data_IF_851220604610
#
_entry.id   IF_851220604610
#
_cell.length_a   1.000
_cell.length_b   1.000
_cell.length_c   1.000
_cell.angle_alpha   90.00
_cell.angle_beta   90.00
_cell.angle_gamma   90.00
#
_symmetry.space_group_name_H-M   'P 1'
#
loop_
_entity.id
_entity.type
_entity.pdbx_description
1 polymer ?
#
# COMPACT_ATOMS: atom_id res chain seq x y z
N UNK A 1 7.64 0.01 -14.14
CA UNK A 1 7.93 -0.16 -15.38
C UNK A 1 9.18 -0.56 -16.43
N UNK A 2 9.90 1.12 -16.03
CA UNK A 2 11.13 1.26 -16.45
C UNK A 2 12.45 0.02 -16.69
N UNK A 3 12.36 -0.19 -15.32
CA UNK A 3 13.14 -0.93 -14.82
C UNK A 3 12.81 -2.59 -15.27
N UNK A 4 11.69 -2.83 -15.38
CA UNK A 4 11.04 -3.75 -15.92
C UNK A 4 11.96 -4.19 -17.26
N UNK A 5 11.18 -3.27 -17.98
CA UNK A 5 11.25 -3.37 -18.95
C UNK A 5 13.30 -3.73 -19.54
N UNK A 6 14.05 -2.42 -18.74
CA UNK A 6 15.57 -3.07 -19.05
C UNK A 6 15.83 -4.42 -18.52
N UNK A 7 15.20 -5.09 -17.36
CA UNK A 7 15.25 -6.14 -16.78
C UNK A 7 14.85 -7.24 -17.70
N UNK A 8 14.25 -7.57 -18.48
CA UNK A 8 13.51 -8.17 -19.51
C UNK A 8 14.20 -7.88 -20.90
N UNK A 9 15.72 -7.36 -20.89
CA UNK A 9 16.20 -6.99 -22.21
C UNK A 9 16.07 -6.26 -23.01
N UNK A 10 15.04 -5.55 -23.01
CA UNK A 10 14.92 -4.02 -24.04
C UNK A 10 15.67 -3.25 -23.88
N UNK A 11 16.73 -2.77 -24.68
CA UNK A 11 17.49 -1.69 -24.52
C UNK A 11 16.86 -1.10 -25.80
N UNK A 12 16.50 -0.66 -26.17
CA UNK A 12 15.39 0.05 -27.25
C UNK A 12 14.93 1.43 -26.51
N UNK A 13 14.83 1.62 -25.11
CA UNK A 13 14.40 2.78 -24.80
C UNK A 13 15.52 3.95 -24.45
N UNK A 14 16.96 2.84 -24.18
CA UNK A 14 18.02 4.00 -24.33
C UNK A 14 18.44 4.81 -25.27
N UNK A 15 17.97 4.68 -26.61
CA UNK A 15 18.70 4.91 -27.87
C UNK A 15 17.38 5.61 -28.61
N UNK A 16 16.33 5.10 -28.23
CA UNK A 16 14.87 5.65 -29.30
C UNK A 16 13.69 5.99 -28.81
N UNK A 17 13.48 6.13 -27.28
CA UNK A 17 13.13 6.67 -26.63
C UNK A 17 11.55 6.72 -26.32
N UNK A 18 10.74 6.27 -25.30
CA UNK A 18 9.55 7.29 -24.78
C UNK A 18 8.23 6.25 -25.01
N UNK A 19 8.50 5.07 -25.60
CA UNK A 19 7.31 4.14 -25.43
C UNK A 19 6.52 3.88 -24.22
N UNK A 20 7.05 4.19 -23.29
CA UNK A 20 6.51 4.66 -21.56
C UNK A 20 6.88 6.03 -21.10
N UNK A 21 5.65 6.63 -21.70
CA UNK A 21 5.64 7.78 -20.62
C UNK A 21 6.42 7.62 -19.03
N UNK A 22 6.88 8.67 -18.55
CA UNK A 22 7.20 8.86 -17.23
C UNK A 22 6.38 9.49 -16.68
N UNK A 23 5.94 9.43 -15.59
CA UNK A 23 4.97 10.51 -14.28
C UNK A 23 5.64 10.72 -13.34
N UNK A 24 5.75 11.89 -13.33
CA UNK A 24 6.41 12.95 -11.76
C UNK A 24 5.45 12.67 -10.57
N UNK A 25 5.95 11.96 -9.42
CA UNK A 25 5.36 11.90 -8.46
C UNK A 25 5.14 13.25 -7.80
N UNK A 26 6.19 14.56 -8.14
CA UNK A 26 5.75 15.89 -7.48
C UNK A 26 4.43 16.16 -7.95
N UNK A 27 3.37 17.60 -6.69
CA UNK A 27 2.41 17.29 -7.00
C UNK A 27 1.08 16.62 -7.19
N UNK A 28 1.62 14.91 -7.78
CA UNK A 28 0.61 14.48 -7.37
C UNK A 28 -0.35 14.01 -5.94
N UNK A 29 -1.23 13.48 -5.48
CA UNK A 29 -2.04 13.38 -4.58
C UNK A 29 -1.43 11.99 -4.20
N UNK A 30 -1.21 11.72 -3.16
CA UNK A 30 -1.29 9.94 -2.20
C UNK A 30 -2.52 10.28 -1.04
N UNK A 31 -3.33 9.59 -1.16
CA UNK A 31 -4.35 8.91 -0.27
C UNK A 31 -3.59 7.74 0.71
N UNK A 32 -3.64 8.17 1.89
CA UNK A 32 -3.12 6.87 2.67
C UNK A 32 -4.55 6.60 3.75
N UNK A 33 -4.29 5.17 3.59
CA UNK A 33 -5.85 4.60 4.44
C UNK A 33 -4.71 3.89 5.69
N UNK A 34 -5.01 4.77 7.16
CA UNK A 34 -4.54 4.52 8.22
C UNK A 34 -2.98 5.51 8.48
N UNK A 35 -3.18 6.15 9.48
CA UNK A 35 -1.80 6.96 9.64
C UNK A 35 -1.38 6.73 10.90
N UNK A 36 -1.19 5.21 11.12
CA UNK A 36 -0.43 4.61 12.04
C UNK A 36 1.15 4.51 11.99
N UNK A 37 1.97 3.90 12.59
CA UNK A 37 3.74 3.97 12.50
C UNK A 37 4.12 4.00 10.94
N UNK A 38 3.26 2.93 10.07
CA UNK A 38 4.04 2.60 9.15
C UNK A 38 3.39 3.77 7.87
N UNK A 39 1.94 4.26 8.07
CA UNK A 39 1.41 5.15 7.16
C UNK A 39 2.03 6.70 7.50
N UNK A 40 2.10 6.75 8.47
CA UNK A 40 3.11 8.36 8.83
C UNK A 40 4.28 8.13 8.05
N UNK A 41 5.28 7.24 8.35
CA UNK A 41 6.72 7.39 7.48
C UNK A 41 6.50 7.16 6.41
N UNK A 42 5.39 6.35 5.33
CA UNK A 42 5.17 6.52 3.90
C UNK A 42 4.63 8.53 3.50
N UNK A 43 3.84 8.90 4.51
CA UNK A 43 3.15 10.15 4.91
C UNK A 43 4.85 11.46 4.53
N UNK A 44 5.72 10.95 5.25
CA UNK A 44 6.67 11.58 5.49
C UNK A 44 7.77 11.41 4.41
N UNK A 45 7.72 10.24 3.81
CA UNK A 45 8.11 10.14 2.82
C UNK A 45 8.20 11.07 1.28
N UNK A 46 6.46 10.85 1.21
CA UNK A 46 5.98 11.57 0.22
C UNK A 46 5.54 12.88 0.02
N UNK A 47 5.80 13.44 1.63
CA UNK A 47 5.85 15.26 1.42
C UNK A 47 7.48 15.35 1.24
N UNK A 48 8.58 14.18 1.46
CA UNK A 48 9.50 15.06 0.15
C UNK A 48 10.37 14.46 -0.68
N UNK A 49 8.65 14.23 -1.44
CA UNK A 49 8.33 14.03 -2.78
C UNK A 49 7.75 14.85 -3.36
N UNK A 50 7.09 15.87 -2.29
CA UNK A 50 6.56 17.17 -3.02
C UNK A 50 4.94 16.74 -3.26
N UNK A 51 4.39 15.81 -2.77
CA UNK A 51 3.34 15.30 -3.07
C UNK A 51 2.03 15.77 -1.77
N UNK A 52 1.23 15.97 -2.57
CA UNK A 52 -0.28 15.99 -2.02
C UNK A 52 -0.87 14.93 -0.86
N UNK A 53 -0.89 15.20 0.21
CA UNK A 53 -1.40 14.18 1.03
C UNK A 53 -3.19 14.49 1.69
N UNK A 54 -3.17 13.39 1.32
CA UNK A 54 -4.91 13.07 2.21
C UNK A 54 -4.90 11.79 3.26
N UNK A 55 -5.51 11.64 3.80
CA UNK A 55 -5.30 10.88 4.82
C UNK A 55 -6.75 10.03 5.58
N UNK A 56 -7.14 8.90 5.49
CA UNK A 56 -8.50 8.96 5.93
C UNK A 56 -7.88 7.90 7.13
N UNK A 57 -8.62 7.84 8.28
CA UNK A 57 -8.58 7.16 9.59
C UNK A 57 -10.15 6.82 10.31
N UNK A 58 -10.32 5.90 10.96
CA UNK A 58 -11.54 5.75 11.08
C UNK A 58 -11.95 6.75 12.10
N UNK A 59 -11.33 7.07 13.15
CA UNK A 59 -11.67 8.05 14.19
C UNK A 59 -11.27 9.19 13.17
N UNK A 60 -12.21 10.46 12.76
CA UNK A 60 -11.29 11.98 12.55
C UNK A 60 -10.83 12.34 13.31
N UNK A 61 -9.94 13.18 12.57
CA UNK A 61 -9.05 13.92 13.35
C UNK A 61 -8.64 15.48 12.34
N UNK A 62 -8.12 16.48 13.11
CA UNK A 62 -7.99 17.77 12.26
C UNK A 62 -6.82 17.74 11.53
N UNK A 63 -6.73 18.44 10.29
CA UNK A 63 -5.61 18.67 9.53
C UNK A 63 -4.72 18.81 10.42
N UNK A 64 -3.27 18.36 10.29
CA UNK A 64 -2.05 18.73 10.14
C UNK A 64 -1.41 19.41 9.14
N UNK A 65 0.09 20.08 9.21
CA UNK A 65 0.71 20.38 8.21
C UNK A 65 1.09 20.04 6.87
N UNK A 66 0.25 20.37 5.88
CA UNK A 66 0.50 19.68 4.45
C UNK A 66 0.12 17.89 4.66
N UNK A 67 -1.16 17.58 5.61
CA UNK A 67 -1.75 16.58 5.68
C UNK A 67 -3.25 17.26 6.03
N UNK A 68 -3.93 16.56 4.86
CA UNK A 68 -5.47 16.61 5.29
C UNK A 68 -6.34 15.27 5.39
N UNK A 69 -6.95 15.67 6.33
CA UNK A 69 -7.93 13.99 6.41
C UNK A 69 -9.68 14.17 6.05
N UNK A 70 -9.16 13.16 5.52
CA UNK A 70 -11.11 13.17 4.69
C UNK A 70 -11.77 11.73 4.70
N UNK A 71 -12.87 12.13 4.36
CA UNK A 71 -13.67 10.48 4.43
C UNK A 71 -12.92 10.41 3.19
N UNK A 72 -13.23 8.48 3.36
CA UNK A 72 -12.48 7.60 2.51
C UNK A 72 -13.19 8.03 0.76
N UNK A 73 -13.92 8.38 0.65
CA UNK A 73 -15.04 8.55 -0.87
C UNK A 73 -14.44 9.69 -1.06
N UNK A 74 -13.49 11.04 -0.55
CA UNK A 74 -13.05 11.89 -0.79
C UNK A 74 -11.79 11.47 -1.53
N UNK A 75 -11.22 10.95 -0.64
CA UNK A 75 -9.69 10.10 -0.81
C UNK A 75 -9.63 9.34 -2.16
N UNK A 76 -10.85 8.66 -2.10
CA UNK A 76 -10.59 7.45 -3.60
C UNK A 76 -11.10 8.42 -4.74
N UNK A 77 -11.49 9.78 -4.33
CA UNK A 77 -11.84 10.70 -5.35
C UNK A 77 -10.67 11.14 -6.12
N UNK A 78 -9.98 11.74 -5.05
CA UNK A 78 -9.22 12.71 -5.77
C UNK A 78 -7.65 12.51 -5.42
N UNK A 79 -7.22 11.24 -5.14
CA UNK A 79 -6.09 10.93 -5.34
C UNK A 79 -6.03 10.29 -6.90
N UNK A 80 -4.22 10.01 -6.98
CA UNK A 80 -3.50 10.02 -7.90
C UNK A 80 -2.75 8.04 -7.54
N UNK A 81 -2.51 7.81 -5.80
CA UNK A 81 -2.10 7.15 -5.76
C UNK A 81 -2.66 7.11 -4.17
N UNK A 82 -3.43 5.07 -4.00
CA UNK A 82 -3.88 5.01 -2.48
C UNK A 82 -2.97 4.33 -2.07
N UNK A 83 -2.55 4.48 -0.34
CA UNK A 83 -1.71 3.29 0.19
C UNK A 83 -2.24 2.80 1.39
N UNK A 84 -2.21 1.66 0.94
CA UNK A 84 -3.00 0.86 2.64
C UNK A 84 -2.39 0.81 3.67
N UNK A 85 -2.53 0.98 4.97
CA UNK A 85 -1.96 1.00 6.12
C UNK A 85 -2.73 0.71 7.32
N UNK A 86 -3.86 0.31 7.13
CA UNK A 86 -5.27 -0.14 7.92
C UNK A 86 -5.23 -1.48 8.57
N UNK A 87 -5.53 -1.71 10.17
CA UNK A 87 -5.80 -3.24 10.36
C UNK A 87 -6.83 -3.81 9.01
N UNK A 88 -6.62 -5.49 9.59
CA UNK A 88 -7.99 -6.20 8.53
C UNK A 88 -8.95 -6.48 10.27
N UNK A 89 -10.00 -5.91 9.87
CA UNK A 89 -10.91 -6.10 10.99
C UNK A 89 -12.44 -6.85 10.41
N UNK A 90 -13.73 -6.54 10.54
CA UNK A 90 -14.87 -6.81 10.35
C UNK A 90 -15.22 -5.34 9.29
N UNK A 91 -15.05 -4.54 9.69
CA UNK A 91 -15.46 -2.99 9.33
C UNK A 91 -14.14 -2.82 8.02
N UNK A 92 -12.83 -2.90 8.42
CA UNK A 92 -12.03 -2.93 6.81
C UNK A 92 -12.18 -4.21 6.08
N UNK A 93 -12.64 -5.17 6.31
CA UNK A 93 -12.81 -6.50 5.30
C UNK A 93 -13.21 -5.83 4.06
N UNK A 94 -12.85 -5.76 2.72
CA UNK A 94 -13.42 -5.72 1.38
C UNK A 94 -13.74 -3.63 1.26
N UNK A 95 -13.13 -3.14 2.51
CA UNK A 95 -13.31 -1.52 2.24
C UNK A 95 -13.24 -0.99 0.97
N UNK A 96 -12.07 -1.87 0.30
CA UNK A 96 -11.89 -1.63 -1.02
C UNK A 96 -12.79 -3.02 -1.77
N UNK A 97 -13.71 -2.28 -2.39
CA UNK A 97 -14.58 -3.32 -3.12
C UNK A 97 -15.21 -2.42 -4.48
N UNK A 98 -16.13 -2.93 -5.33
CA UNK A 98 -16.37 -2.40 -6.74
C UNK A 98 -17.16 -1.32 -6.60
N UNK A 99 -17.58 -0.76 -5.57
CA UNK A 99 -17.89 0.67 -5.41
C UNK A 99 -17.43 1.68 -5.20
N UNK A 100 -16.22 1.34 -4.09
CA UNK A 100 -15.06 1.88 -3.81
C UNK A 100 -13.84 1.76 -4.99
N UNK A 101 -13.53 1.45 -5.83
CA UNK A 101 -13.46 0.69 -7.02
C UNK A 101 -13.45 1.72 -7.84
N UNK A 102 -14.82 1.98 -8.66
CA UNK A 102 -15.59 2.39 -9.10
C UNK A 102 -15.25 4.49 -9.42
N UNK A 103 -15.01 4.87 -7.34
CA UNK A 103 -14.43 6.31 -7.06
C UNK A 103 -13.38 6.38 -7.42
N UNK A 104 -12.19 5.71 -7.75
CA UNK A 104 -11.19 6.04 -8.11
C UNK A 104 -10.72 6.68 -9.69
N UNK A 105 -9.67 7.60 -9.40
CA UNK A 105 -9.37 7.92 -11.08
C UNK A 105 -9.19 6.56 -12.40
N UNK A 106 -9.47 7.11 -13.15
CA UNK A 106 -8.83 5.81 -14.41
C UNK A 106 -7.33 5.77 -13.68
N UNK A 107 -6.73 6.90 -13.76
CA UNK A 107 -5.14 6.94 -13.68
C UNK A 107 -4.39 6.35 -12.45
N UNK A 108 -5.28 6.43 -11.40
CA UNK A 108 -4.84 5.99 -10.13
C UNK A 108 -4.00 4.48 -10.17
N UNK A 109 -3.28 4.29 -9.21
CA UNK A 109 -3.19 2.79 -8.35
C UNK A 109 -3.20 3.07 -7.18
N UNK A 110 -3.62 1.40 -6.88
CA UNK A 110 -3.69 1.30 -5.23
C UNK A 110 -2.55 0.25 -4.86
N UNK A 111 -1.68 0.46 -3.81
CA UNK A 111 -1.01 -0.20 -2.83
C UNK A 111 -1.56 -0.73 -2.01
N UNK A 112 -1.35 -2.23 -1.72
CA UNK A 112 -1.90 -3.29 -0.38
C UNK A 112 -0.17 -3.42 0.16
N UNK A 113 -0.17 -3.26 1.23
CA UNK A 113 1.52 -4.06 1.54
C UNK A 113 0.84 -4.52 3.12
N UNK A 114 -0.51 -4.69 3.94
CA UNK A 114 -0.99 -4.44 4.80
C UNK A 114 -1.41 -6.22 5.14
N UNK A 115 -3.16 -6.31 4.47
CA UNK A 115 -3.56 -7.62 4.35
C UNK A 115 -4.36 -7.61 2.94
N UNK A 116 -4.31 -8.57 2.47
CA UNK A 116 -5.15 -8.78 1.15
C UNK A 116 -6.49 -8.64 1.07
N UNK A 117 -7.19 -8.91 2.49
CA UNK A 117 -8.64 -9.37 2.61
C UNK A 117 -9.19 -7.88 2.68
N UNK A 118 -8.42 -6.36 3.05
CA UNK A 118 -8.49 -4.91 2.77
C UNK A 118 -9.22 -5.09 1.64
N UNK A 119 -8.91 -5.61 0.49
CA UNK A 119 -9.56 -5.40 -1.12
C UNK A 119 -9.98 -7.00 -1.23
N UNK A 120 -11.48 -6.83 -2.18
CA UNK A 120 -11.90 -7.59 -2.66
C UNK A 120 -11.66 -7.94 -4.12
N UNK A 121 -10.37 -8.91 -4.06
CA UNK A 121 -9.47 -9.41 -4.92
C UNK A 121 -10.34 -10.05 -6.32
N UNK A 122 -11.50 -10.15 -6.33
CA UNK A 122 -12.33 -10.21 -7.80
C UNK A 122 -12.55 -8.98 -8.14
N UNK A 123 -12.93 -8.22 -7.67
CA UNK A 123 -13.33 -6.60 -7.67
C UNK A 123 -12.16 -5.62 -8.18
N UNK A 124 -10.79 -6.16 -7.90
CA UNK A 124 -9.54 -5.73 -7.85
C UNK A 124 -9.43 -6.15 -9.68
N UNK A 125 -9.58 -7.44 -9.49
CA UNK A 125 -9.30 -7.86 -11.06
C UNK A 125 -10.36 -7.34 -12.02
N UNK A 126 -11.77 -7.27 -11.54
CA UNK A 126 -12.48 -6.75 -12.73
C UNK A 126 -11.91 -5.55 -12.83
N UNK A 127 -11.63 -4.35 -12.03
CA UNK A 127 -11.51 -3.16 -12.59
C UNK A 127 -9.95 -2.96 -12.95
N UNK A 128 -9.25 -3.66 -13.48
CA UNK A 128 -7.56 -3.72 -13.57
C UNK A 128 -8.44 -4.41 -15.21
N UNK A 129 -8.54 -4.94 -15.80
CA UNK A 129 -9.44 -5.76 -16.67
C UNK A 129 -9.99 -4.52 -17.37
N UNK A 130 -10.86 -3.87 -16.83
CA UNK A 130 -11.93 -2.68 -17.23
C UNK A 130 -11.23 -1.48 -17.65
N UNK A 131 -10.21 -1.56 -17.05
CA UNK A 131 -9.31 -0.13 -16.99
C UNK A 131 -10.41 0.90 -16.02
N UNK A 132 -10.99 0.50 -14.98
CA UNK A 132 -11.10 1.32 -13.89
C UNK A 132 -10.74 2.09 -13.03
N UNK A 133 -8.95 1.33 -12.60
CA UNK A 133 -8.38 2.35 -12.17
C UNK A 133 -6.82 1.32 -13.15
N UNK A 134 -5.48 1.98 -13.44
CA UNK A 134 -4.30 2.16 -13.52
C UNK A 134 -3.44 0.48 -13.50
N UNK A 135 -3.54 0.70 -11.98
CA UNK A 135 -3.01 -0.34 -11.80
C UNK A 135 -2.39 -0.99 -10.29
N UNK A 136 -1.92 -1.75 -10.04
CA UNK A 136 -1.79 -1.72 -8.08
C UNK A 136 -0.52 -2.88 -8.13
N UNK A 137 -0.20 -2.23 -6.82
CA UNK A 137 1.13 -2.53 -6.48
C UNK A 137 0.88 -3.26 -4.66
N UNK A 138 0.97 -4.65 -5.00
CA UNK A 138 0.85 -5.79 -3.73
C UNK A 138 1.69 -6.61 -3.19
N UNK A 139 2.25 -6.33 -1.75
CA UNK A 139 2.59 -7.44 -0.85
C UNK A 139 1.90 -8.81 -0.73
N UNK A 140 0.62 -8.38 -0.54
CA UNK A 140 -0.24 -9.36 0.34
C UNK A 140 -1.63 -9.87 -1.29
N UNK A 141 -1.61 -10.97 -0.69
CA UNK A 141 -2.98 -11.17 -1.49
C UNK A 141 -4.40 -11.84 -0.68
N UNK A 142 -5.65 -11.64 -0.79
CA UNK A 142 -6.88 -12.00 0.03
C UNK A 142 -6.42 -13.57 0.62
N UNK A 143 -5.96 -14.53 -0.35
CA UNK A 143 -5.67 -16.05 0.13
C UNK A 143 -4.29 -15.89 -0.22
N UNK A 144 -3.73 -16.72 0.89
CA UNK A 144 -2.13 -16.61 0.89
C UNK A 144 -2.00 -18.29 1.41
N UNK A 145 -1.17 -19.26 0.86
CA UNK A 145 -0.45 -18.94 -0.50
C UNK A 145 -1.59 -18.62 -1.72
N UNK A 146 -1.43 -17.71 -3.01
CA UNK A 146 -2.40 -17.95 -3.45
C UNK A 146 -2.53 -18.54 -4.69
N UNK A 147 -3.71 -18.81 -5.19
CA UNK A 147 -3.78 -19.78 -6.34
C UNK A 147 -3.20 -19.75 -7.49
N UNK A 148 -2.42 -20.64 -7.52
CA UNK A 148 -1.05 -20.80 -8.67
C UNK A 148 -1.82 -20.26 -10.33
N UNK A 149 -3.32 -20.16 -10.09
CA UNK A 149 -4.06 -19.61 -11.72
C UNK A 149 -4.18 -18.10 -11.03
N UNK A 150 -4.31 -17.67 -10.29
CA UNK A 150 -4.28 -15.84 -10.55
C UNK A 150 -4.31 -15.27 -11.45
N UNK A 151 -4.97 -14.62 -11.67
CA UNK A 151 -5.31 -13.65 -13.19
C UNK A 151 -4.11 -12.55 -12.60
N UNK A 152 -3.82 -12.11 -11.67
CA UNK A 152 -3.20 -11.03 -11.03
C UNK A 152 -1.48 -11.33 -11.48
N UNK A 153 -1.24 -12.36 -11.65
CA UNK A 153 0.41 -13.20 -12.07
C UNK A 153 0.61 -12.63 -13.54
N UNK A 154 -0.19 -12.36 -14.16
CA UNK A 154 -0.02 -12.12 -16.24
C UNK A 154 -0.58 -10.89 -16.53
N UNK A 155 -0.67 -9.76 -15.29
CA UNK A 155 -1.50 -8.53 -15.72
C UNK A 155 -0.24 -7.55 -15.53
N UNK A 156 0.01 -7.07 -16.62
CA UNK A 156 0.99 -6.37 -16.93
C UNK A 156 1.33 -4.76 -16.32
N UNK A 157 -0.21 -4.21 -15.89
CA UNK A 157 -0.32 -3.23 -14.77
C UNK A 157 -0.13 -3.85 -13.07
N UNK A 158 0.06 -4.98 -12.83
CA UNK A 158 0.24 -5.35 -11.52
C UNK A 158 1.46 -5.55 -10.77
N UNK A 159 1.83 -5.00 -9.83
CA UNK A 159 3.57 -5.28 -9.33
C UNK A 159 2.77 -6.32 -8.53
N UNK A 160 3.52 -7.74 -8.04
CA UNK A 160 3.33 -8.41 -6.91
C UNK A 160 4.66 -9.18 -6.28
N UNK A 161 4.48 -8.87 -5.11
CA UNK A 161 5.85 -9.53 -4.05
C UNK A 161 5.04 -10.46 -3.20
N UNK A 162 5.75 -11.19 -3.12
CA UNK A 162 5.59 -12.58 -2.07
C UNK A 162 6.14 -12.32 -0.39
N UNK A 163 4.62 -11.38 -0.11
CA UNK A 163 4.91 -11.12 1.48
C UNK A 163 6.13 -10.96 1.78
N UNK A 164 6.76 -10.19 1.64
CA UNK A 164 8.18 -9.64 1.89
C UNK A 164 8.56 -8.38 2.63
N UNK A 165 7.24 -7.40 2.81
CA UNK A 165 7.96 -6.45 3.88
C UNK A 165 8.43 -6.45 5.08
N UNK A 166 8.32 -7.50 5.54
CA UNK A 166 9.06 -7.65 6.96
C UNK A 166 10.18 -8.85 6.86
N UNK A 167 10.72 -9.26 5.36
CA UNK A 167 11.50 -10.29 4.97
C UNK A 167 13.40 -9.56 5.19
N UNK A 168 13.60 -8.08 5.60
CA UNK A 168 14.58 -7.82 5.55
C UNK A 168 16.10 -8.29 7.09
N UNK A 169 17.05 -8.73 6.56
CA UNK A 169 17.81 -9.19 7.31
C UNK A 169 17.96 -8.70 9.06
N UNK A 170 17.99 -7.13 8.49
CA UNK A 170 18.28 -6.68 9.67
C UNK A 170 16.99 -6.09 10.62
N UNK A 171 15.97 -6.38 9.79
CA UNK A 171 14.46 -6.21 10.55
C UNK A 171 13.98 -7.26 10.79
N UNK A 172 14.57 -8.33 10.53
CA UNK A 172 14.39 -9.76 11.44
C UNK A 172 15.38 -9.64 12.45
N UNK A 173 16.38 -9.65 12.60
CA UNK A 173 17.75 -9.03 13.40
C UNK A 173 16.95 -8.38 14.59
N UNK A 174 16.95 -7.35 14.15
CA UNK A 174 15.84 -6.50 15.61
C UNK A 174 14.83 -6.49 15.99
N UNK A 175 13.71 -7.28 14.75
CA UNK A 175 13.07 -8.34 15.78
C UNK A 175 13.31 -9.36 16.74
N UNK A 176 13.95 -10.20 16.61
CA UNK A 176 14.93 -11.26 17.37
C UNK A 176 15.40 -10.32 18.95
N UNK A 177 15.76 -8.87 18.84
CA UNK A 177 16.34 -8.81 19.98
C UNK A 177 15.26 -8.04 20.55
N UNK A 178 14.32 -7.59 19.47
CA UNK A 178 13.60 -6.61 20.91
C UNK A 178 12.50 -8.43 21.60
N UNK A 179 12.56 -9.09 20.95
CA UNK A 179 11.37 -10.37 21.78
C UNK A 179 12.34 -10.96 22.79
N UNK A 180 14.03 -10.74 22.44
CA UNK A 180 14.36 -11.42 23.77
C UNK A 180 14.43 -10.25 24.97
N UNK A 181 14.17 -8.78 24.73
CA UNK A 181 14.22 -7.77 25.56
C UNK A 181 13.15 -8.22 26.03
N UNK A 182 12.17 -7.96 25.60
CA UNK A 182 10.80 -8.21 26.50
C UNK A 182 10.99 -9.89 27.27
N UNK A 183 11.05 -10.01 27.04
CA UNK A 183 11.21 -11.82 27.79
C UNK A 183 12.21 -11.66 28.75
N UNK A 184 13.28 -10.71 28.86
CA UNK A 184 14.35 -10.31 29.68
C UNK A 184 13.47 -9.71 30.78
N UNK A 185 12.59 -8.57 30.43
CA UNK A 185 11.99 -7.22 31.64
C UNK A 185 10.67 -8.07 31.67
N UNK A 186 10.26 -8.76 31.30
CA UNK A 186 9.06 -10.10 31.40
C UNK A 186 9.47 -10.28 33.38
N UNK A 187 10.48 -11.24 32.75
CA UNK A 187 11.18 -11.94 34.09
C UNK A 187 11.70 -11.31 35.07
N UNK A 188 12.15 -10.10 35.10
CA UNK A 188 12.52 -8.51 35.71
C UNK A 188 11.39 -8.02 36.31
N UNK A 189 10.16 -8.36 36.59
CA UNK A 189 9.04 -7.88 36.75
C UNK A 189 8.73 -6.22 35.95
N UNK A 190 9.82 -5.98 35.05
CA UNK A 190 9.29 -4.35 34.53
C UNK A 190 8.63 -5.18 33.10
N UNK A 191 7.55 -5.52 33.01
CA UNK A 191 6.77 -5.98 31.59
C UNK A 191 7.47 -4.75 30.28
N UNK A 192 7.82 -4.93 29.38
CA UNK A 192 7.93 -3.32 28.45
C UNK A 192 7.02 -4.05 26.65
N UNK A 193 6.32 -2.99 26.17
CA UNK A 193 5.81 -3.34 25.01
C UNK A 193 4.63 -4.19 25.40
N UNK A 194 3.76 -3.72 26.54
CA UNK A 194 2.33 -4.10 26.94
C UNK A 194 1.48 -4.08 25.55
N UNK A 195 0.44 -4.39 25.08
CA UNK A 195 -0.15 -4.35 24.35
C UNK A 195 -1.84 -4.45 25.79
N UNK A 196 -2.00 -3.67 26.47
CA UNK A 196 -3.58 -3.61 26.66
C UNK A 196 -4.75 -3.44 25.99
N UNK A 197 -5.37 -4.05 26.02
CA UNK A 197 -6.84 -3.83 25.45
C UNK A 197 -7.30 -4.54 23.91
N UNK A 198 -6.93 -5.99 23.81
CA UNK A 198 -6.87 -6.32 22.58
C UNK A 198 -8.45 -6.81 23.08
#
# INVERSE_FOLDING_TARGET
QYMMILACGNHDNFTRNLQVPHVEVNGKTLGVIGAGHIGRKVIQIAQALDMNILVYTRTPREDEKGIHYVSLEELLKNSDYISMHCPLTESTKHMINKESLSLMKPSAFIINTSRGALIDETALIEALENGTIAGAGLDVQETEPPEENSPLYTMDQVLLTPHMGWKGLETRQRLVSILADNIKQFMEGNPINVVSGL
#
